data_IF_002788008319
#
_entry.id   IF_002788008319
#
_cell.length_a   1.000
_cell.length_b   1.000
_cell.length_c   1.000
_cell.angle_alpha   90.00
_cell.angle_beta   90.00
_cell.angle_gamma   90.00
#
_symmetry.space_group_name_H-M   'P 1'
#
loop_
_entity.id
_entity.type
_entity.pdbx_description
1 polymer ?
#
# COMPACT_ATOMS: atom_id res chain seq x y z
N UNK A 1 1.92 -60.55 32.86
CA UNK A 1 1.09 -59.20 32.73
C UNK A 1 2.67 -58.34 32.64
N UNK A 2 3.28 -57.78 31.61
CA UNK A 2 4.19 -56.35 31.28
C UNK A 2 5.02 -56.24 32.39
N UNK A 3 6.32 -56.22 31.59
CA UNK A 3 6.92 -55.55 31.35
C UNK A 3 7.47 -53.82 31.76
N UNK A 4 8.48 -53.16 32.35
CA UNK A 4 8.41 -51.89 31.97
C UNK A 4 9.72 -51.41 33.78
N UNK A 5 11.06 -51.13 33.60
CA UNK A 5 11.75 -50.30 33.07
C UNK A 5 11.49 -49.08 33.19
N UNK A 6 12.37 -48.48 34.35
CA UNK A 6 12.68 -46.92 34.89
C UNK A 6 12.96 -46.00 33.44
N UNK A 7 12.71 -44.73 33.98
CA UNK A 7 14.14 -43.94 33.69
C UNK A 7 13.85 -42.75 34.50
N UNK A 8 14.77 -42.35 35.20
CA UNK A 8 15.92 -41.40 35.30
C UNK A 8 15.00 -39.65 35.72
N UNK A 9 15.58 -39.08 36.80
CA UNK A 9 15.82 -37.69 36.98
C UNK A 9 16.07 -36.69 35.55
N UNK A 10 15.07 -35.74 36.19
CA UNK A 10 15.29 -34.35 35.52
C UNK A 10 16.39 -33.49 35.75
N UNK A 11 17.78 -33.47 34.97
CA UNK A 11 18.65 -32.48 34.82
C UNK A 11 18.57 -31.11 34.38
N UNK A 12 18.57 -30.17 35.44
CA UNK A 12 18.20 -28.59 35.15
C UNK A 12 19.51 -28.50 34.49
N UNK A 13 19.66 -27.58 33.29
CA UNK A 13 21.17 -26.86 32.73
C UNK A 13 21.38 -26.57 31.48
N UNK A 14 20.43 -24.90 31.63
CA UNK A 14 21.01 -23.94 30.41
C UNK A 14 22.07 -23.77 29.86
N UNK A 15 22.65 -24.38 28.98
CA UNK A 15 24.37 -24.08 28.90
C UNK A 15 24.04 -23.43 27.56
N UNK A 16 24.33 -22.12 27.71
CA UNK A 16 24.15 -21.07 26.29
C UNK A 16 25.37 -21.61 25.49
N UNK A 17 25.11 -21.94 24.44
CA UNK A 17 26.58 -22.06 23.01
C UNK A 17 26.56 -20.53 22.49
N UNK A 18 26.95 -19.25 22.50
CA UNK A 18 27.99 -18.60 22.23
C UNK A 18 28.45 -18.88 21.02
N UNK A 19 27.62 -18.87 20.06
CA UNK A 19 28.73 -19.35 19.02
C UNK A 19 29.67 -18.03 18.09
N UNK A 20 30.68 -18.41 18.26
CA UNK A 20 31.98 -17.09 18.08
C UNK A 20 31.59 -16.56 16.72
N UNK A 21 31.43 -14.85 16.96
CA UNK A 21 31.49 -14.66 15.94
C UNK A 21 33.02 -14.51 15.99
N UNK A 22 33.57 -14.81 14.45
CA UNK A 22 35.04 -14.71 14.18
C UNK A 22 35.10 -13.03 13.69
N UNK A 23 35.65 -12.42 14.48
CA UNK A 23 36.41 -11.35 13.92
C UNK A 23 37.27 -11.24 12.83
N UNK A 24 36.90 -10.59 11.67
CA UNK A 24 37.67 -9.85 10.85
C UNK A 24 37.48 -8.22 10.58
N UNK A 25 38.37 -7.75 11.82
CA UNK A 25 38.83 -6.75 11.96
C UNK A 25 40.07 -6.40 10.07
N UNK A 26 39.78 -5.81 9.95
CA UNK A 26 40.51 -5.03 8.48
C UNK A 26 40.21 -4.09 7.85
N UNK A 27 41.09 -2.61 8.37
CA UNK A 27 40.91 -1.38 8.19
C UNK A 27 41.61 -0.60 7.29
N UNK A 28 40.61 0.38 6.52
CA UNK A 28 41.93 1.78 6.00
C UNK A 28 40.60 2.12 4.71
N UNK A 29 39.76 2.97 5.34
CA UNK A 29 40.27 4.49 4.56
C UNK A 29 40.58 4.65 3.08
N UNK A 30 39.64 5.54 2.65
CA UNK A 30 39.62 6.54 1.25
C UNK A 30 38.36 7.37 1.25
N UNK A 31 38.75 8.53 2.09
CA UNK A 31 37.83 9.82 1.82
C UNK A 31 38.65 10.44 0.38
N UNK A 32 38.05 10.12 -0.88
CA UNK A 32 38.20 10.49 -2.10
C UNK A 32 37.23 11.28 -2.66
N UNK A 33 36.78 12.69 -3.01
CA UNK A 33 35.89 13.50 -3.68
C UNK A 33 34.95 13.54 -3.90
N UNK A 34 34.14 14.48 -3.00
CA UNK A 34 33.14 14.86 -3.58
C UNK A 34 33.75 15.88 -4.98
N UNK A 35 33.70 15.15 -6.45
CA UNK A 35 34.08 16.50 -7.72
C UNK A 35 33.21 16.90 -7.61
N UNK A 36 33.16 18.30 -7.19
CA UNK A 36 32.23 19.63 -7.54
C UNK A 36 32.26 19.76 -9.06
N UNK A 37 31.47 19.13 -10.14
CA UNK A 37 32.56 18.93 -11.20
C UNK A 37 31.13 20.41 -12.12
N UNK A 38 31.12 21.33 -11.76
CA UNK A 38 31.09 22.32 -13.01
C UNK A 38 29.99 22.53 -13.79
N UNK A 39 28.93 23.43 -13.53
CA UNK A 39 28.01 24.15 -13.89
C UNK A 39 28.06 24.28 -15.83
N UNK A 40 27.50 23.44 -16.59
CA UNK A 40 27.88 23.27 -18.23
C UNK A 40 27.22 24.85 -18.37
N UNK A 41 27.27 25.90 -18.53
CA UNK A 41 26.54 27.24 -19.26
C UNK A 41 26.63 26.63 -20.98
N UNK A 42 25.12 26.89 -21.20
CA UNK A 42 25.18 26.55 -22.39
C UNK A 42 23.44 27.78 -22.76
N UNK A 43 24.73 29.18 -22.93
CA UNK A 43 23.44 30.27 -23.30
C UNK A 43 22.91 30.02 -24.77
N UNK A 44 21.57 30.35 -24.90
CA UNK A 44 21.01 31.03 -25.94
C UNK A 44 20.62 30.09 -27.03
N UNK A 45 18.99 30.08 -27.33
CA UNK A 45 18.36 30.24 -28.53
C UNK A 45 17.34 29.38 -28.42
N UNK A 46 16.49 30.84 -28.51
CA UNK A 46 15.38 31.24 -28.35
C UNK A 46 14.48 30.86 -29.96
N UNK A 47 13.47 29.80 -29.08
CA UNK A 47 12.60 30.20 -30.74
C UNK A 47 11.36 29.39 -29.89
N UNK A 48 9.89 30.88 -29.89
CA UNK A 48 8.57 30.72 -29.89
C UNK A 48 8.31 28.94 -30.29
N UNK A 49 7.85 28.15 -29.72
CA UNK A 49 7.78 27.15 -29.89
C UNK A 49 6.97 26.64 -28.63
N UNK A 50 5.30 27.00 -28.67
CA UNK A 50 4.58 26.59 -27.96
C UNK A 50 3.77 24.76 -28.42
N UNK A 51 4.43 24.17 -28.05
CA UNK A 51 4.45 22.66 -27.93
C UNK A 51 3.57 22.46 -26.67
N UNK A 52 2.23 22.67 -27.77
CA UNK A 52 1.21 22.18 -26.73
C UNK A 52 1.31 20.89 -27.18
N UNK A 53 1.89 19.92 -25.63
CA UNK A 53 1.93 18.70 -25.06
C UNK A 53 0.16 18.80 -25.50
N UNK A 54 0.13 18.12 -26.47
CA UNK A 54 -1.11 17.41 -26.63
C UNK A 54 -1.19 16.67 -25.49
N UNK A 55 -1.39 16.69 -23.67
CA UNK A 55 -1.55 15.35 -23.23
C UNK A 55 -2.18 14.12 -23.86
N UNK A 56 -1.16 13.48 -24.06
CA UNK A 56 -1.80 11.99 -24.75
C UNK A 56 -1.85 11.25 -23.68
N UNK A 57 -3.52 11.42 -23.72
CA UNK A 57 -5.11 10.72 -22.74
C UNK A 57 -4.70 9.53 -22.76
N UNK A 58 -3.40 8.71 -22.55
CA UNK A 58 -3.47 7.39 -22.18
C UNK A 58 -3.04 7.22 -21.02
N UNK A 59 -2.80 7.55 -19.68
CA UNK A 59 -2.96 7.40 -18.71
C UNK A 59 -4.12 6.75 -17.71
N UNK A 60 -4.49 6.00 -18.31
CA UNK A 60 -5.49 5.20 -17.59
C UNK A 60 -5.63 4.54 -16.37
N UNK A 61 -4.34 5.30 -15.56
CA UNK A 61 -4.34 5.51 -14.14
C UNK A 61 -3.46 6.36 -13.46
N UNK A 62 -3.56 7.82 -14.20
CA UNK A 62 -2.94 8.95 -13.65
C UNK A 62 -3.68 9.29 -12.11
N UNK A 63 -2.86 9.23 -11.02
CA UNK A 63 -2.82 9.26 -9.68
C UNK A 63 -3.39 10.32 -9.65
N UNK A 64 -3.94 10.90 -8.50
CA UNK A 64 -4.70 11.79 -7.86
C UNK A 64 -3.54 13.15 -6.92
N UNK A 65 -3.25 13.66 -7.68
CA UNK A 65 -2.07 14.83 -6.85
C UNK A 65 -2.54 15.60 -5.94
N UNK A 66 -1.52 16.00 -5.25
CA UNK A 66 -1.81 16.69 -3.76
C UNK A 66 -2.61 18.03 -3.54
N UNK A 67 -2.51 18.66 -4.95
CA UNK A 67 -2.69 20.10 -5.45
C UNK A 67 -3.76 19.70 -6.57
N UNK A 68 -4.42 19.09 -6.75
CA UNK A 68 -5.24 18.75 -7.60
C UNK A 68 -6.80 19.47 -7.26
N UNK A 69 -7.54 20.25 -8.21
CA UNK A 69 -8.61 20.91 -8.20
C UNK A 69 -9.53 19.72 -7.85
N UNK A 70 -9.48 18.70 -8.67
CA UNK A 70 -10.84 17.78 -8.75
C UNK A 70 -10.64 16.71 -7.47
N UNK A 71 -12.07 17.24 -6.71
CA UNK A 71 -12.20 16.67 -5.86
C UNK A 71 -12.45 14.85 -5.71
N UNK A 72 -11.30 14.48 -4.67
CA UNK A 72 -11.18 12.36 -4.66
C UNK A 72 -12.44 12.01 -5.35
N UNK A 73 -13.64 11.79 -4.73
CA UNK A 73 -14.78 11.32 -4.89
C UNK A 73 -15.14 11.69 -6.28
N UNK A 74 -14.67 12.95 -6.75
CA UNK A 74 -14.95 12.75 -8.43
C UNK A 74 -14.49 12.01 -9.20
N UNK A 75 -13.13 12.16 -8.85
CA UNK A 75 -11.77 11.85 -9.77
C UNK A 75 -11.90 10.56 -9.29
N UNK A 76 -12.44 9.53 -8.21
CA UNK A 76 -12.59 8.33 -8.06
C UNK A 76 -13.97 7.64 -8.95
N UNK A 77 -15.01 8.35 -8.55
CA UNK A 77 -16.25 8.10 -9.77
C UNK A 77 -15.64 7.62 -10.98
N UNK A 78 -15.29 8.60 -11.94
CA UNK A 78 -14.84 8.53 -13.22
C UNK A 78 -14.17 7.66 -13.38
N UNK A 79 -13.15 7.14 -12.47
CA UNK A 79 -12.45 6.10 -12.54
C UNK A 79 -12.32 4.74 -12.69
N UNK A 80 -13.94 4.69 -11.67
CA UNK A 80 -14.56 3.16 -11.59
C UNK A 80 -15.28 3.46 -12.81
N UNK A 81 -15.75 4.18 -13.37
CA UNK A 81 -16.46 3.96 -14.44
C UNK A 81 -17.85 4.23 -13.76
N UNK A 82 -18.22 4.66 -12.87
CA UNK A 82 -19.66 4.94 -12.01
C UNK A 82 -19.83 6.41 -12.54
N UNK A 83 -19.14 7.66 -13.05
CA UNK A 83 -19.51 8.61 -13.68
C UNK A 83 -19.36 9.83 -12.89
N UNK A 84 -20.34 11.06 -13.68
CA UNK A 84 -19.82 12.07 -12.57
C UNK A 84 -21.49 13.32 -12.07
N UNK A 85 -22.55 12.40 -12.03
CA UNK A 85 -23.69 12.37 -11.57
C UNK A 85 -23.55 13.03 -9.95
N UNK A 86 -24.17 14.02 -9.70
CA UNK A 86 -23.80 14.92 -8.40
C UNK A 86 -24.84 13.55 -7.49
N UNK A 87 -24.93 12.69 -7.19
CA UNK A 87 -25.43 12.06 -6.07
C UNK A 87 -24.41 11.01 -6.11
N UNK A 88 -23.93 10.31 -6.83
CA UNK A 88 -22.72 9.26 -6.85
C UNK A 88 -21.80 9.80 -6.59
N UNK A 89 -21.21 11.01 -6.79
CA UNK A 89 -20.14 11.64 -6.11
C UNK A 89 -20.44 11.86 -5.11
N UNK A 90 -21.14 12.21 -4.19
CA UNK A 90 -21.76 12.71 -2.97
C UNK A 90 -21.62 11.33 -2.29
N UNK A 91 -22.31 10.47 -2.77
CA UNK A 91 -22.46 8.52 -2.22
C UNK A 91 -20.45 8.60 -2.09
N UNK A 92 -19.81 8.80 -2.45
CA UNK A 92 -18.15 8.49 -2.96
C UNK A 92 -17.76 9.19 -1.68
N UNK A 93 -18.08 10.97 -1.72
CA UNK A 93 -17.30 11.49 -0.62
C UNK A 93 -18.15 10.91 0.72
N UNK A 94 -19.17 10.55 0.99
CA UNK A 94 -19.44 10.27 2.38
C UNK A 94 -18.82 8.54 2.43
N UNK A 95 -18.50 8.43 1.63
CA UNK A 95 -17.62 7.00 1.81
C UNK A 95 -16.12 7.41 2.38
N UNK A 96 -15.72 8.47 1.72
CA UNK A 96 -14.19 8.78 1.98
C UNK A 96 -13.88 9.40 2.88
N UNK A 97 -15.21 9.80 3.62
CA UNK A 97 -14.96 10.64 4.47
C UNK A 97 -15.22 9.49 5.66
N UNK A 98 -15.69 8.75 5.66
CA UNK A 98 -16.62 7.70 6.72
C UNK A 98 -15.08 6.58 7.01
N UNK A 99 -14.22 6.17 5.68
CA UNK A 99 -12.98 5.63 5.88
C UNK A 99 -11.49 6.69 6.11
N UNK A 100 -11.84 7.91 6.05
CA UNK A 100 -10.93 8.79 6.57
C UNK A 100 -10.84 8.86 8.20
N UNK A 101 -12.27 8.98 8.26
CA UNK A 101 -12.28 8.17 10.01
C UNK A 101 -11.91 7.42 10.96
N UNK A 102 -11.85 6.34 10.17
CA UNK A 102 -11.36 4.85 10.19
C UNK A 102 -9.54 4.35 10.34
N UNK A 103 -9.17 5.29 9.01
CA UNK A 103 -7.94 5.01 8.48
C UNK A 103 -7.25 6.21 9.01
N UNK A 104 -5.85 6.18 8.65
CA UNK A 104 -4.36 6.85 8.83
C UNK A 104 -4.61 7.91 7.49
N UNK A 105 -5.31 7.41 6.17
CA UNK A 105 -5.28 7.67 5.37
C UNK A 105 -6.10 9.33 4.95
N UNK A 106 -5.80 10.48 4.32
CA UNK A 106 -7.31 11.07 3.80
C UNK A 106 -7.70 10.66 2.26
N UNK A 107 -8.73 11.08 2.44
CA UNK A 107 -9.43 10.69 1.02
C UNK A 107 -8.80 10.81 -0.27
N UNK A 108 -7.78 11.27 -0.26
CA UNK A 108 -6.93 11.20 -1.89
C UNK A 108 -6.06 10.13 -1.43
N UNK A 109 -5.43 9.90 -0.29
CA UNK A 109 -4.93 8.45 -0.56
C UNK A 109 -5.44 7.49 -0.66
N UNK A 110 -6.69 6.87 0.20
CA UNK A 110 -7.68 6.33 0.14
C UNK A 110 -8.07 5.84 -1.26
N UNK A 111 -8.63 7.32 -2.41
CA UNK A 111 -9.00 6.51 -3.85
C UNK A 111 -7.81 6.40 -4.29
N UNK A 112 -6.69 7.04 -4.35
CA UNK A 112 -5.46 6.40 -4.77
C UNK A 112 -4.98 4.67 -4.72
N UNK A 113 -4.96 4.47 -3.61
CA UNK A 113 -4.80 3.20 -2.80
C UNK A 113 -5.91 2.03 -3.55
N UNK A 114 -6.97 2.62 -3.55
CA UNK A 114 -7.83 1.92 -3.91
C UNK A 114 -7.76 1.44 -5.45
N UNK A 115 -8.10 2.52 -6.20
CA UNK A 115 -7.59 2.26 -7.79
C UNK A 115 -6.20 1.17 -7.65
N UNK A 116 -5.37 1.74 -7.49
CA UNK A 116 -3.93 1.21 -7.04
C UNK A 116 -3.98 -0.54 -7.08
N UNK A 117 -4.70 -0.77 -6.01
CA UNK A 117 -4.80 -1.99 -5.73
C UNK A 117 -5.78 -2.89 -6.96
N UNK A 118 -6.80 -2.54 -7.56
CA UNK A 118 -8.05 -3.11 -8.62
C UNK A 118 -6.52 -3.42 -9.50
N UNK A 119 -5.84 -2.15 -9.78
CA UNK A 119 -5.28 -2.25 -11.08
C UNK A 119 -4.08 -3.36 -10.55
N UNK A 120 -3.52 -3.80 -9.47
CA UNK A 120 -2.69 -4.89 -9.15
C UNK A 120 -3.58 -6.45 -9.10
N UNK A 121 -5.00 -5.97 -8.67
CA UNK A 121 -5.45 -7.37 -8.24
C UNK A 121 -6.24 -7.95 -10.26
N UNK A 122 -6.36 -7.05 -10.91
CA UNK A 122 -6.52 -6.89 -11.90
C UNK A 122 -5.77 -7.71 -13.43
N UNK A 123 -4.01 -7.41 -13.03
CA UNK A 123 -2.89 -7.88 -13.52
C UNK A 123 -3.16 -9.11 -13.42
N UNK A 124 -3.51 -9.66 -11.95
CA UNK A 124 -3.63 -10.86 -11.57
C UNK A 124 -4.86 -11.61 -12.06
N UNK A 125 -5.34 -11.08 -12.61
CA UNK A 125 -6.65 -11.87 -13.11
C UNK A 125 -7.94 -11.96 -12.30
N UNK A 126 -7.78 -10.91 -11.32
CA UNK A 126 -8.46 -10.59 -10.21
C UNK A 126 -9.96 -9.28 -10.47
N UNK A 127 -10.73 -9.28 -10.62
CA UNK A 127 -11.99 -8.34 -11.22
C UNK A 127 -12.58 -8.27 -9.52
N UNK A 128 -12.04 -6.83 -9.62
CA UNK A 128 -12.89 -5.96 -8.20
C UNK A 128 -13.24 -4.34 -8.28
N UNK A 129 -14.04 -3.88 -7.70
CA UNK A 129 -14.37 -2.11 -7.82
C UNK A 129 -13.59 -1.53 -6.62
N UNK A 130 -13.16 -0.44 -6.78
CA UNK A 130 -12.21 -0.49 -5.91
C UNK A 130 -13.11 1.02 -4.87
N UNK A 131 -14.40 1.45 -5.17
CA UNK A 131 -15.41 1.68 -3.79
C UNK A 131 -15.92 0.78 -3.47
N UNK A 132 -16.49 -0.80 -3.94
CA UNK A 132 -16.98 -1.75 -3.03
C UNK A 132 -15.75 -1.97 -1.90
N UNK A 133 -14.08 -2.24 -2.39
CA UNK A 133 -13.24 -2.32 -1.52
C UNK A 133 -12.99 -1.40 -0.30
N UNK A 134 -13.54 0.03 -0.52
CA UNK A 134 -13.38 1.22 0.12
C UNK A 134 -14.76 0.89 1.38
N UNK A 135 -15.80 0.58 1.15
CA UNK A 135 -16.98 -0.22 1.76
C UNK A 135 -16.63 -1.23 2.66
N UNK A 136 -16.28 -1.95 1.63
CA UNK A 136 -15.65 -3.37 2.49
C UNK A 136 -14.22 -3.24 3.55
N UNK A 137 -13.71 -2.97 3.64
CA UNK A 137 -12.70 -2.44 4.37
C UNK A 137 -13.34 -1.53 5.71
N UNK A 138 -13.94 -0.47 5.12
CA UNK A 138 -14.75 0.85 5.80
C UNK A 138 -15.71 -0.20 6.90
N UNK A 139 -16.44 -1.19 6.41
CA UNK A 139 -16.99 -2.34 7.36
C UNK A 139 -16.78 -2.95 8.03
N UNK A 140 -15.84 -3.47 8.26
CA UNK A 140 -14.62 -4.30 9.15
C UNK A 140 -15.30 -3.51 10.37
N UNK A 141 -15.47 -4.38 11.41
CA UNK A 141 -15.34 -3.95 12.88
C UNK A 141 -14.28 -3.36 13.40
N UNK A 142 -14.07 -2.34 14.11
CA UNK A 142 -13.16 -1.69 15.11
C UNK A 142 -13.09 -2.34 16.45
N UNK A 143 -12.57 -3.12 16.46
CA UNK A 143 -12.05 -3.78 17.41
C UNK A 143 -11.14 -3.35 18.60
N UNK A 144 -10.52 -2.82 17.97
CA UNK A 144 -9.23 -2.27 18.38
C UNK A 144 -9.77 -0.58 18.91
N UNK A 145 -8.93 0.06 19.97
CA UNK A 145 -8.84 1.33 20.08
C UNK A 145 -7.87 2.48 19.17
N UNK A 146 -7.54 1.91 18.27
CA UNK A 146 -6.21 2.41 17.29
C UNK A 146 -7.26 2.87 15.77
N UNK A 147 -6.75 3.88 15.10
CA UNK A 147 -6.72 4.07 13.54
C UNK A 147 -5.74 3.23 12.90
N UNK A 148 -6.31 2.85 11.92
CA UNK A 148 -5.45 1.66 11.17
C UNK A 148 -5.07 1.86 9.61
N UNK A 149 -4.02 1.79 9.40
CA UNK A 149 -3.45 1.92 7.63
C UNK A 149 -4.46 1.42 6.75
N UNK A 150 -4.82 2.40 5.68
CA UNK A 150 -5.42 1.65 4.37
C UNK A 150 -4.29 0.79 3.34
N UNK A 151 -3.42 1.70 3.58
CA UNK A 151 -2.02 1.02 3.03
C UNK A 151 -1.55 -0.32 3.59
N UNK A 152 -1.42 -0.74 4.45
CA UNK A 152 -1.30 -2.09 5.23
C UNK A 152 -2.44 -2.74 4.63
N UNK A 153 -3.82 -2.10 5.08
CA UNK A 153 -5.14 -3.21 4.68
C UNK A 153 -5.20 -3.80 2.89
N UNK A 154 -5.05 -2.85 1.87
CA UNK A 154 -4.81 -3.04 0.71
C UNK A 154 -3.43 -4.30 0.37
N UNK A 155 -2.20 -4.08 1.09
CA UNK A 155 -1.17 -5.05 0.98
C UNK A 155 -1.36 -6.20 1.42
N UNK A 156 -2.33 -6.53 2.47
CA UNK A 156 -2.11 -7.72 2.95
C UNK A 156 -4.07 -8.57 2.57
N UNK A 157 -4.76 -7.54 1.95
CA UNK A 157 -5.68 -8.10 0.67
C UNK A 157 -5.09 -8.46 -0.31
N UNK A 158 -4.60 -7.70 -1.07
CA UNK A 158 -3.45 -8.05 -1.93
C UNK A 158 -3.02 -9.69 -2.25
N UNK A 159 -2.17 -9.91 -1.20
CA UNK A 159 -1.71 -10.95 -0.87
C UNK A 159 -2.39 -12.26 -0.52
N UNK A 160 -3.53 -11.70 0.31
CA UNK A 160 -4.57 -13.18 0.46
C UNK A 160 -5.45 -13.41 -0.62
N UNK A 161 -5.82 -12.26 -1.87
CA UNK A 161 -6.37 -12.47 -3.05
C UNK A 161 -5.65 -13.08 -4.17
N UNK A 162 -4.17 -12.80 -4.37
CA UNK A 162 -3.31 -13.30 -4.84
C UNK A 162 -2.59 -14.91 -4.45
N UNK A 163 -2.73 -15.09 -2.56
CA UNK A 163 -3.00 -16.31 -2.57
C UNK A 163 -3.99 -17.44 -2.99
N UNK A 164 -4.83 -16.51 -3.48
CA UNK A 164 -6.03 -17.52 -4.07
C UNK A 164 -7.40 -17.41 -3.17
N UNK A 165 -7.21 -16.95 -1.74
CA UNK A 165 -8.54 -16.46 -1.10
C UNK A 165 -9.45 -15.93 -1.73
N UNK A 166 -10.56 -16.39 -1.40
CA UNK A 166 -11.36 -15.62 -1.83
C UNK A 166 -11.91 -13.82 -1.29
N UNK A 167 -12.55 -12.97 -1.58
CA UNK A 167 -13.05 -11.59 -1.20
C UNK A 167 -13.46 -12.02 0.04
N UNK A 168 -14.53 -12.58 0.72
CA UNK A 168 -15.14 -13.35 1.98
C UNK A 168 -13.93 -13.77 3.05
N UNK A 169 -13.14 -14.81 2.38
CA UNK A 169 -11.62 -15.28 3.03
C UNK A 169 -10.78 -14.01 3.35
N UNK A 170 -10.47 -13.58 2.52
CA UNK A 170 -9.08 -12.43 2.67
C UNK A 170 -9.72 -10.92 3.75
N UNK A 171 -11.29 -10.84 4.03
CA UNK A 171 -11.98 -9.97 4.68
C UNK A 171 -12.38 -10.40 6.20
N UNK A 172 -12.30 -12.06 6.30
CA UNK A 172 -12.41 -12.36 7.25
C UNK A 172 -10.78 -12.69 7.87
N UNK A 173 -9.99 -12.93 7.88
CA UNK A 173 -8.52 -12.63 8.09
C UNK A 173 -8.18 -11.19 8.25
N UNK A 174 -8.70 -10.10 7.37
CA UNK A 174 -8.46 -8.78 8.08
C UNK A 174 -9.13 -8.25 8.87
N UNK A 175 -10.04 -8.64 9.13
CA UNK A 175 -10.88 -8.61 10.67
C UNK A 175 -10.55 -8.90 11.70
N UNK A 176 -9.44 -10.26 12.03
CA UNK A 176 -8.68 -10.76 12.80
C UNK A 176 -7.35 -10.34 13.26
N UNK A 177 -6.50 -9.57 11.91
CA UNK A 177 -5.47 -9.03 12.21
C UNK A 177 -5.20 -7.05 12.30
N UNK A 178 -6.41 -6.65 12.66
CA UNK A 178 -7.06 -5.14 12.78
C UNK A 178 -6.86 -4.96 14.22
#
# INVERSE_FOLDING_TARGET
MAKAALPTTIDKGGLMRRRHWLAQATFLLALAACDDGESNKKKSGGSDGRRTVRSDATNDEAWLEAGSKTPPAQWLATRAGKGSAPATVQEIAELLDTADRRFLESDRMIANRSLQLVAMLREAGIKEDPVDLIQAFTGLPADHEGVRSYTKTCELYFNLRHAGKSQTEALAVLDKEQ
#
